data_IF_813840204848
#
_entry.id   IF_813840204848
#
_cell.length_a   1.000
_cell.length_b   1.000
_cell.length_c   1.000
_cell.angle_alpha   90.00
_cell.angle_beta   90.00
_cell.angle_gamma   90.00
#
_symmetry.space_group_name_H-M   'P 1'
#
loop_
_entity.id
_entity.type
_entity.pdbx_description
1 polymer ?
#
# COMPACT_ATOMS: atom_id res chain seq x y z
N UNK A 1 2.63 6.74 6.76
CA UNK A 1 3.24 6.01 5.52
C UNK A 1 1.83 5.62 4.46
N UNK A 2 0.51 6.30 4.39
CA UNK A 2 -0.60 5.37 3.65
C UNK A 2 -0.40 5.40 2.90
N UNK A 3 0.12 6.00 1.72
CA UNK A 3 0.63 5.97 0.27
C UNK A 3 1.23 5.03 -0.13
N UNK A 4 1.29 4.12 -0.84
CA UNK A 4 2.46 3.38 -1.65
C UNK A 4 3.29 3.49 -2.77
N UNK A 5 4.19 4.68 -2.24
CA UNK A 5 4.81 5.43 -2.80
C UNK A 5 6.58 4.39 -2.92
N UNK A 6 7.78 4.75 -4.00
CA UNK A 6 8.96 4.13 -4.08
C UNK A 6 9.26 5.06 -2.81
N UNK A 7 10.61 4.17 -2.17
CA UNK A 7 11.10 5.40 -0.79
C UNK A 7 10.31 6.02 0.34
N UNK A 8 8.89 6.01 0.04
CA UNK A 8 8.25 6.33 1.14
C UNK A 8 8.56 5.45 2.32
N UNK A 9 9.17 4.51 2.87
CA UNK A 9 9.97 4.07 3.93
C UNK A 9 10.79 5.28 4.33
N UNK A 10 11.97 6.04 3.30
CA UNK A 10 12.53 6.96 3.69
C UNK A 10 12.04 8.31 3.71
N UNK A 11 11.28 9.04 3.43
CA UNK A 11 10.44 10.18 3.44
C UNK A 11 9.67 9.63 5.40
N UNK A 12 8.81 8.58 5.66
CA UNK A 12 8.35 8.63 6.57
C UNK A 12 9.63 8.68 8.19
N UNK A 13 10.56 7.88 7.60
CA UNK A 13 11.73 7.80 8.11
C UNK A 13 12.22 9.11 9.57
N UNK A 14 12.17 10.26 9.05
CA UNK A 14 12.54 10.74 10.11
C UNK A 14 11.35 11.15 11.02
N UNK A 15 10.32 11.08 10.61
CA UNK A 15 9.10 11.64 11.55
C UNK A 15 9.05 10.22 12.76
N UNK A 16 9.20 9.41 12.08
CA UNK A 16 8.79 8.05 12.62
C UNK A 16 10.22 7.87 13.71
N UNK A 17 11.22 8.55 13.76
CA UNK A 17 12.79 8.72 14.60
C UNK A 17 12.40 9.92 15.43
N UNK A 18 11.88 11.13 14.48
CA UNK A 18 11.64 12.06 15.98
C UNK A 18 10.52 11.07 17.09
N UNK A 19 9.46 10.29 16.95
CA UNK A 19 8.10 10.14 17.48
C UNK A 19 8.91 8.93 18.13
N UNK A 20 9.98 7.79 17.83
CA UNK A 20 10.61 6.92 18.70
C UNK A 20 11.26 7.34 19.41
N UNK A 21 12.30 8.66 19.32
CA UNK A 21 12.85 9.02 20.55
C UNK A 21 12.43 9.76 21.22
N UNK A 22 11.19 10.30 21.82
CA UNK A 22 9.91 11.12 22.75
C UNK A 22 9.73 9.76 23.56
N UNK A 23 8.98 8.24 22.84
CA UNK A 23 9.11 7.42 23.80
C UNK A 23 9.84 6.08 23.77
N UNK A 24 10.89 6.44 23.76
CA UNK A 24 12.37 5.67 23.91
C UNK A 24 11.93 4.48 23.64
N UNK A 25 11.93 4.15 22.10
CA UNK A 25 11.90 3.08 21.18
C UNK A 25 13.28 2.77 20.66
N UNK A 26 13.56 2.07 20.18
CA UNK A 26 14.92 1.60 19.54
C UNK A 26 15.10 1.79 17.88
N UNK A 27 15.85 2.23 17.71
CA UNK A 27 16.49 2.49 15.94
C UNK A 27 15.67 1.27 15.33
N UNK A 28 15.87 0.02 15.52
CA UNK A 28 15.90 -0.61 14.74
C UNK A 28 14.18 -0.87 15.33
N UNK A 29 13.64 -0.98 16.64
CA UNK A 29 12.09 -1.32 16.63
C UNK A 29 11.35 0.31 15.56
N UNK A 30 11.92 0.90 15.81
CA UNK A 30 11.68 1.92 14.88
C UNK A 30 11.49 1.80 13.35
N UNK A 31 12.37 1.52 13.00
CA UNK A 31 12.43 0.97 11.29
C UNK A 31 11.69 0.04 11.09
N UNK A 32 11.69 -0.65 11.92
CA UNK A 32 10.53 -2.35 11.77
C UNK A 32 9.03 -1.74 12.11
N UNK A 33 8.53 -0.53 12.59
CA UNK A 33 7.13 -0.44 12.82
C UNK A 33 7.02 0.34 11.56
N UNK A 34 7.40 1.31 11.05
CA UNK A 34 7.56 2.10 9.74
C UNK A 34 7.52 0.85 8.88
N UNK A 35 8.58 0.15 8.29
CA UNK A 35 8.31 -1.35 7.23
C UNK A 35 7.28 -1.90 7.45
N UNK A 36 6.71 -2.21 8.35
CA UNK A 36 5.72 -2.96 8.84
C UNK A 36 4.29 -2.38 8.67
N UNK A 37 3.83 -1.02 9.11
CA UNK A 37 2.76 -0.91 9.18
C UNK A 37 2.77 -0.10 7.71
N UNK A 38 3.01 0.32 7.08
CA UNK A 38 3.79 0.58 5.67
C UNK A 38 3.47 -0.66 4.89
N UNK A 39 3.92 -1.42 4.84
CA UNK A 39 3.71 -2.59 3.60
C UNK A 39 2.18 -3.44 4.10
N UNK A 40 1.53 -3.38 5.27
CA UNK A 40 0.70 -3.78 5.49
C UNK A 40 -0.68 -3.20 4.66
N UNK A 41 -0.54 -1.43 4.42
CA UNK A 41 -1.16 -1.47 3.71
C UNK A 41 -1.51 -1.68 2.22
N UNK A 42 -0.53 -1.78 1.53
CA UNK A 42 -0.71 -2.95 0.26
C UNK A 42 -1.55 -3.88 0.41
N UNK A 43 -1.66 -4.54 1.05
CA UNK A 43 -2.92 -5.24 0.79
C UNK A 43 -4.26 -5.06 0.62
N UNK A 44 -4.69 -3.69 1.38
CA UNK A 44 -5.83 -2.78 1.19
C UNK A 44 -6.27 -1.77 0.20
N UNK A 45 -4.72 -1.21 -0.40
CA UNK A 45 -5.02 -0.04 -1.07
C UNK A 45 -5.18 -0.27 -2.32
N UNK A 46 -5.94 0.23 -3.25
CA UNK A 46 -6.49 -0.55 -4.23
C UNK A 46 -5.60 -0.19 -5.32
N UNK A 47 -4.80 0.94 -5.26
CA UNK A 47 -3.78 1.16 -6.67
C UNK A 47 -2.29 0.95 -5.98
N UNK A 48 -2.36 -0.64 -5.37
CA UNK A 48 -0.67 -0.67 -5.20
C UNK A 48 -0.90 -1.87 -6.74
N UNK A 49 0.71 -1.62 -6.87
CA UNK A 49 1.01 -2.02 -7.92
C UNK A 49 0.89 -3.66 -8.31
N UNK A 50 0.57 -4.18 -6.57
CA UNK A 50 0.47 -5.67 -6.47
C UNK A 50 -0.80 -5.87 -6.79
N UNK A 51 -1.85 -4.98 -6.20
CA UNK A 51 -3.28 -5.54 -6.59
C UNK A 51 -3.66 -5.08 -8.08
N UNK A 52 -3.37 -3.94 -8.79
CA UNK A 52 -3.40 -4.04 -10.00
C UNK A 52 -3.33 -5.35 -10.89
N UNK A 53 -1.63 -5.67 -10.27
CA UNK A 53 -1.18 -7.00 -11.26
C UNK A 53 -1.88 -8.34 -10.78
N UNK A 54 -2.28 -8.31 -9.75
CA UNK A 54 -3.11 -9.18 -9.23
C UNK A 54 -4.76 -9.53 -9.81
N UNK A 55 -5.05 -8.03 -10.10
CA UNK A 55 -6.44 -8.13 -10.64
C UNK A 55 -6.19 -8.52 -12.21
N UNK A 56 -5.46 -7.81 -12.58
CA UNK A 56 -5.35 -8.01 -14.13
C UNK A 56 -4.88 -9.51 -14.48
N UNK A 57 -3.91 -10.23 -13.61
CA UNK A 57 -3.20 -11.87 -13.76
C UNK A 57 -4.56 -12.17 -13.54
N UNK A 58 -5.44 -12.72 -12.38
CA UNK A 58 -6.72 -13.35 -12.26
C UNK A 58 -8.00 -12.83 -13.11
N UNK A 59 -7.89 -11.71 -13.98
CA UNK A 59 -9.11 -11.37 -14.55
C UNK A 59 -10.28 -11.17 -12.94
N UNK A 60 -9.92 -10.89 -12.04
CA UNK A 60 -10.89 -10.35 -10.96
C UNK A 60 -10.62 -8.96 -10.57
N UNK A 61 -11.95 -8.34 -10.58
CA UNK A 61 -12.25 -6.87 -10.49
C UNK A 61 -11.33 -6.54 -8.86
N UNK A 62 -10.83 -5.11 -8.23
CA UNK A 62 -10.01 -4.88 -7.48
C UNK A 62 -11.18 -4.92 -6.36
N UNK A 63 -12.30 -4.71 -6.86
CA UNK A 63 -13.32 -4.51 -5.63
C UNK A 63 -13.51 -5.73 -5.37
N UNK A 64 -13.56 -6.72 -6.23
CA UNK A 64 -13.85 -7.88 -5.59
C UNK A 64 -12.52 -8.84 -4.53
N UNK A 65 -11.70 -8.48 -5.03
CA UNK A 65 -10.06 -8.54 -3.86
C UNK A 65 -9.94 -8.44 -2.91
N UNK A 66 -9.90 -6.77 -3.25
CA UNK A 66 -10.55 -6.46 -1.61
C UNK A 66 -10.52 -7.24 -0.26
N UNK A 67 -11.90 -7.57 -0.39
CA UNK A 67 -12.92 -8.36 0.78
C UNK A 67 -11.81 -9.49 1.28
N UNK A 68 -10.95 -10.26 0.50
CA UNK A 68 -10.66 -11.60 0.49
C UNK A 68 -9.53 -10.79 1.13
N UNK A 69 -8.87 -9.64 1.18
CA UNK A 69 -7.29 -9.26 1.52
C UNK A 69 -7.59 -8.60 2.87
N UNK A 70 -8.86 -8.47 3.45
CA UNK A 70 -8.91 -7.84 4.58
C UNK A 70 -8.57 -8.94 5.69
N UNK A 71 -8.60 -10.13 6.06
CA UNK A 71 -8.78 -11.24 7.22
C UNK A 71 -6.88 -10.93 7.18
N UNK A 72 -6.21 -11.46 6.34
CA UNK A 72 -4.83 -11.01 5.99
C UNK A 72 -4.05 -9.50 6.51
N UNK A 73 -4.71 -8.72 6.14
CA UNK A 73 -5.08 -7.24 6.60
C UNK A 73 -4.62 -6.98 8.35
N UNK A 74 -6.07 -7.53 8.61
CA UNK A 74 -6.71 -7.71 9.73
C UNK A 74 -5.01 -8.29 10.74
N UNK A 75 -4.71 -9.29 10.31
CA UNK A 75 -3.92 -10.65 10.89
C UNK A 75 -2.74 -10.03 11.32
N UNK A 76 -2.30 -9.12 9.88
CA UNK A 76 -0.72 -8.67 10.12
C UNK A 76 -1.08 -7.33 10.82
N UNK A 77 -1.94 -6.72 10.83
CA UNK A 77 -1.74 -5.40 11.84
C UNK A 77 -1.84 -6.03 13.19
N UNK A 78 -2.69 -6.79 13.51
CA UNK A 78 -2.78 -7.47 15.13
C UNK A 78 -1.34 -8.03 15.41
N UNK A 79 -0.88 -8.70 14.61
CA UNK A 79 0.59 -9.33 14.79
C UNK A 79 1.89 -8.02 14.94
N UNK A 80 1.55 -7.38 14.26
CA UNK A 80 2.52 -6.01 14.45
C UNK A 80 2.25 -5.03 15.32
N UNK A 81 1.16 -5.13 15.85
CA UNK A 81 0.76 -4.30 17.42
C UNK A 81 1.21 -4.90 18.29
N UNK A 82 1.10 -6.42 18.51
CA UNK A 82 1.31 -7.37 19.40
C UNK A 82 2.86 -7.15 19.79
N UNK A 83 3.71 -7.33 18.29
CA UNK A 83 5.34 -7.50 18.55
C UNK A 83 5.89 -6.45 18.42
N UNK A 84 5.22 -5.19 18.40
CA UNK A 84 6.45 -3.93 18.32
C UNK A 84 5.11 -2.82 19.08
N UNK A 85 4.14 -2.62 19.04
CA UNK A 85 4.25 -1.21 19.93
C UNK A 85 3.15 -1.86 20.85
N UNK A 86 2.55 -2.81 21.39
CA UNK A 86 2.03 -3.60 22.92
C UNK A 86 2.78 -2.81 23.76
N UNK A 87 4.54 -3.14 23.79
CA UNK A 87 5.21 -2.76 24.63
C UNK A 87 5.89 -1.29 25.16
N UNK A 88 5.16 -0.70 23.90
CA UNK A 88 5.64 0.58 24.21
C UNK A 88 4.78 1.80 25.11
N UNK A 89 5.46 2.01 26.15
CA UNK A 89 5.22 2.73 27.05
C UNK A 89 4.71 4.41 26.37
N UNK A 90 3.26 4.55 27.04
CA UNK A 90 2.95 6.12 26.29
C UNK A 90 3.85 7.06 27.53
N UNK A 91 4.36 8.45 26.68
CA UNK A 91 4.86 9.49 27.09
C UNK A 91 3.53 10.01 27.99
N UNK A 92 4.41 10.75 29.34
CA UNK A 92 3.52 11.71 29.97
C UNK A 92 2.93 12.84 29.84
N UNK A 93 3.62 13.51 28.62
CA UNK A 93 3.10 14.62 28.07
C UNK A 93 2.35 14.50 26.43
N UNK A 94 1.31 14.08 26.82
CA UNK A 94 -0.02 14.00 25.52
C UNK A 94 0.28 15.11 24.76
N UNK A 95 0.47 15.35 23.35
CA UNK A 95 0.16 16.52 22.36
C UNK A 95 -1.28 17.13 22.76
N UNK A 96 -1.73 18.30 23.38
CA UNK A 96 -2.95 18.63 23.06
C UNK A 96 -3.41 18.43 21.61
N UNK A 97 -4.29 17.56 21.96
CA UNK A 97 -5.41 16.97 20.69
C UNK A 97 -6.32 18.61 20.64
N UNK A 98 -5.71 19.28 20.08
CA UNK A 98 -6.38 20.44 19.33
C UNK A 98 -7.81 19.97 18.06
N UNK A 99 -8.76 20.56 18.27
CA UNK A 99 -10.13 20.37 17.46
C UNK A 99 -9.60 20.78 15.95
N UNK A 100 -8.87 21.65 15.74
CA UNK A 100 -8.33 22.42 14.65
C UNK A 100 -7.28 21.14 13.72
N UNK A 101 -6.54 20.74 14.53
CA UNK A 101 -5.63 19.25 14.12
C UNK A 101 -6.14 18.34 13.54
N UNK A 102 -7.43 17.93 14.01
CA UNK A 102 -7.88 16.68 13.70
C UNK A 102 -8.74 17.01 12.04
N UNK A 103 -9.60 18.25 12.32
CA UNK A 103 -9.75 18.31 11.01
C UNK A 103 -8.71 19.05 10.07
N UNK A 104 -7.69 19.00 10.05
CA UNK A 104 -6.34 19.39 9.56
C UNK A 104 -6.21 18.14 8.82
N UNK A 105 -5.85 16.94 9.65
CA UNK A 105 -5.59 15.73 9.14
C UNK A 105 -6.77 15.09 8.34
N UNK A 106 -7.92 15.64 8.76
CA UNK A 106 -9.02 14.63 7.97
C UNK A 106 -8.97 15.32 6.59
N UNK A 107 -8.83 16.98 6.13
CA UNK A 107 -8.43 17.23 5.07
C UNK A 107 -7.03 16.98 4.42
N UNK A 108 -6.42 16.69 5.45
CA UNK A 108 -5.05 16.38 4.45
C UNK A 108 -5.20 14.97 4.07
N UNK A 109 -6.27 13.94 4.43
CA UNK A 109 -6.32 12.50 4.46
C UNK A 109 -7.26 12.56 2.92
N UNK A 110 -8.15 13.51 2.81
CA UNK A 110 -9.31 13.36 2.22
C UNK A 110 -8.91 13.12 1.16
N UNK A 111 -7.80 13.33 0.27
CA UNK A 111 -7.44 13.19 -1.24
C UNK A 111 -7.15 12.18 -1.30
N UNK A 112 -6.58 11.15 -0.55
CA UNK A 112 -5.84 9.91 -0.33
C UNK A 112 -7.38 8.63 -0.09
N UNK A 113 -8.21 9.21 1.05
CA UNK A 113 -9.25 8.32 0.62
C UNK A 113 -10.49 8.23 -0.25
N UNK A 114 -10.51 9.49 -1.05
CA UNK A 114 -11.84 9.77 -2.03
C UNK A 114 -11.45 8.66 -3.31
N UNK A 115 -10.02 8.27 -3.28
CA UNK A 115 -10.01 7.37 -4.96
C UNK A 115 -10.13 5.96 -4.40
N UNK A 116 -9.68 5.26 -3.61
CA UNK A 116 -10.70 4.33 -3.08
C UNK A 116 -12.10 4.42 -2.93
N UNK A 117 -12.49 5.31 -2.04
CA UNK A 117 -14.34 5.19 -2.44
C UNK A 117 -14.82 5.60 -3.63
N UNK A 118 -14.24 6.33 -4.44
CA UNK A 118 -14.95 6.89 -5.70
C UNK A 118 -14.64 5.24 -6.57
N UNK A 119 -13.46 5.19 -6.63
CA UNK A 119 -12.76 3.55 -7.31
C UNK A 119 -14.03 2.50 -6.96
N UNK A 120 -13.85 2.11 -6.05
CA UNK A 120 -15.54 1.44 -5.44
C UNK A 120 -17.15 1.34 -5.64
N UNK A 121 -17.16 2.45 -5.39
CA UNK A 121 -18.64 3.14 -5.18
C UNK A 121 -19.06 3.05 -6.76
N UNK A 122 -18.11 3.64 -7.30
CA UNK A 122 -18.86 4.21 -9.00
C UNK A 122 -18.39 3.53 -9.80
N UNK A 123 -17.37 2.18 -9.08
CA UNK A 123 -17.31 1.33 -10.67
C UNK A 123 -16.80 1.64 -11.89
N UNK A 124 -15.71 3.23 -11.60
CA UNK A 124 -15.22 3.81 -12.69
C UNK A 124 -13.80 3.36 -12.58
N UNK A 125 -12.99 3.74 -14.38
CA UNK A 125 -11.48 3.30 -14.56
C UNK A 125 -10.46 4.21 -13.09
N UNK A 126 -9.71 3.06 -12.60
CA UNK A 126 -8.82 4.12 -11.28
C UNK A 126 -8.44 5.35 -11.96
N UNK A 127 -7.86 5.66 -13.00
CA UNK A 127 -7.82 7.14 -13.69
C UNK A 127 -8.37 8.48 -13.22
N UNK A 128 -9.77 8.29 -13.20
CA UNK A 128 -10.77 9.29 -12.53
C UNK A 128 -10.80 9.57 -10.73
N UNK A 129 -11.03 8.65 -10.13
CA UNK A 129 -10.71 8.96 -9.23
C UNK A 129 -9.17 8.92 -8.58
N UNK A 130 -8.14 8.98 -9.00
CA UNK A 130 -6.38 9.65 -9.37
C UNK A 130 -7.01 10.63 -9.74
N UNK A 131 -7.29 11.26 -10.93
CA UNK A 131 -7.16 12.75 -11.12
C UNK A 131 -7.94 13.65 -9.92
N UNK A 132 -9.05 13.10 -9.88
CA UNK A 132 -10.05 14.02 -8.46
C UNK A 132 -8.95 14.10 -7.59
N UNK A 133 -8.51 13.13 -6.89
CA UNK A 133 -7.53 13.14 -5.42
C UNK A 133 -6.51 13.83 -6.02
N UNK A 134 -5.79 13.40 -7.01
CA UNK A 134 -4.95 14.95 -7.09
C UNK A 134 -4.82 15.99 -7.53
N UNK A 135 -6.34 16.63 -8.02
CA UNK A 135 -6.89 17.81 -7.89
C UNK A 135 -7.17 18.80 -6.67
N UNK A 136 -7.82 17.69 -5.76
CA UNK A 136 -8.00 18.16 -3.93
C UNK A 136 -6.85 18.05 -3.96
N UNK A 137 -5.67 17.44 -3.99
CA UNK A 137 -4.44 17.57 -2.85
C UNK A 137 -4.05 19.08 -3.47
N UNK A 138 -3.97 19.09 -4.87
CA UNK A 138 -3.38 20.64 -5.32
C UNK A 138 -4.15 21.70 -4.48
N UNK A 139 -5.69 21.42 -4.76
CA UNK A 139 -6.46 22.87 -3.53
C UNK A 139 -6.19 23.14 -3.28
N UNK A 140 -6.37 21.86 -1.60
CA UNK A 140 -6.46 21.83 -0.32
C UNK A 140 -5.09 22.54 0.21
N UNK A 141 -3.73 21.68 -0.44
CA UNK A 141 -2.58 21.63 -0.17
C UNK A 141 -1.90 23.23 -0.77
N UNK A 142 -2.56 23.95 -2.03
CA UNK A 142 -1.54 24.92 -2.25
C UNK A 142 -0.44 25.11 -2.63
N UNK A 143 -0.05 24.26 -3.23
CA UNK A 143 1.58 23.94 -3.60
C UNK A 143 2.09 24.97 -4.53
N UNK A 144 3.14 25.66 -4.34
CA UNK A 144 3.90 26.26 -5.33
C UNK A 144 4.13 25.80 -6.51
N UNK A 145 4.29 26.32 -7.20
CA UNK A 145 4.49 25.81 -8.84
C UNK A 145 6.11 25.31 -8.65
N UNK A 146 6.73 25.59 -7.85
CA UNK A 146 8.43 24.70 -7.78
C UNK A 146 8.11 23.44 -6.94
N UNK A 147 6.84 23.31 -6.14
CA UNK A 147 6.74 21.96 -5.21
C UNK A 147 6.55 21.14 -6.13
N UNK A 148 5.32 21.60 -7.36
CA UNK A 148 4.72 20.83 -8.29
C UNK A 148 5.61 20.27 -9.20
N UNK A 149 6.60 21.39 -10.01
CA UNK A 149 7.45 20.82 -11.14
C UNK A 149 8.57 19.90 -9.94
N UNK A 150 8.83 20.25 -9.11
CA UNK A 150 9.58 19.11 -8.18
C UNK A 150 9.13 17.94 -8.09
N UNK A 151 8.00 18.18 -7.22
CA UNK A 151 7.06 16.35 -7.59
C UNK A 151 6.72 15.54 -8.51
N UNK A 152 6.83 16.02 -9.41
CA UNK A 152 6.74 15.86 -10.81
C UNK A 152 8.24 15.46 -11.11
N UNK A 153 9.04 15.99 -11.02
CA UNK A 153 10.42 15.57 -11.15
C UNK A 153 11.05 14.26 -10.81
N UNK A 154 10.60 14.42 -9.12
CA UNK A 154 10.82 13.08 -7.91
C UNK A 154 9.94 11.93 -8.48
N UNK A 155 8.78 12.30 -8.85
CA UNK A 155 7.74 10.98 -9.02
C UNK A 155 8.44 9.88 -10.51
N UNK A 156 9.97 10.01 -11.03
CA UNK A 156 10.52 9.18 -11.90
C UNK A 156 9.74 8.42 -12.80
N UNK A 157 8.79 9.16 -13.27
CA UNK A 157 7.46 8.99 -14.38
C UNK A 157 7.83 7.95 -14.95
N UNK A 158 9.30 8.37 -15.58
CA UNK A 158 9.45 7.04 -16.98
C UNK A 158 10.28 5.67 -16.09
N UNK A 159 10.54 5.62 -15.62
CA UNK A 159 11.09 4.74 -14.74
C UNK A 159 9.39 3.51 -14.05
N UNK A 160 8.90 4.39 -13.72
CA UNK A 160 7.53 3.42 -13.56
C UNK A 160 7.06 2.94 -14.98
N UNK A 161 6.58 3.69 -15.66
CA UNK A 161 6.57 3.45 -17.13
C UNK A 161 7.22 2.48 -17.57
N UNK A 162 8.45 2.16 -18.01
CA UNK A 162 9.39 1.29 -17.74
C UNK A 162 8.99 -0.21 -17.13
N UNK A 163 8.84 0.24 -15.29
CA UNK A 163 8.29 -1.48 -14.96
C UNK A 163 7.34 -1.67 -15.37
N UNK A 164 5.67 -0.74 -15.55
CA UNK A 164 4.66 -1.43 -15.98
C UNK A 164 4.55 -1.71 -17.61
N UNK A 165 5.58 -1.35 -18.10
CA UNK A 165 5.45 -1.97 -19.85
C UNK A 165 6.24 -3.49 -19.03
N UNK A 166 7.51 -3.53 -18.27
CA UNK A 166 8.37 -4.57 -18.05
C UNK A 166 6.76 -5.71 -17.51
N UNK A 167 6.25 -5.74 -16.81
CA UNK A 167 5.31 -6.24 -16.11
C UNK A 167 4.28 -6.96 -16.84
N UNK A 168 3.17 -6.07 -17.70
CA UNK A 168 2.57 -6.42 -19.09
C UNK A 168 3.42 -7.26 -20.24
N UNK A 169 4.93 -6.81 -20.10
CA UNK A 169 5.32 -8.47 -21.07
C UNK A 169 5.63 -9.30 -20.74
N UNK A 170 6.12 -9.71 -19.73
CA UNK A 170 5.92 -10.81 -18.12
C UNK A 170 4.83 -11.42 -18.30
N UNK A 171 3.77 -10.29 -18.08
CA UNK A 171 2.20 -10.96 -17.94
C UNK A 171 2.24 -11.78 -19.35
N UNK A 172 2.20 -11.20 -20.27
CA UNK A 172 2.01 -11.93 -21.83
C UNK A 172 2.85 -12.89 -22.31
N UNK A 173 3.44 -12.98 -21.60
CA UNK A 173 4.58 -14.55 -21.52
C UNK A 173 4.26 -15.49 -20.54
N UNK A 174 3.64 -14.94 -19.14
CA UNK A 174 3.45 -16.26 -18.66
C UNK A 174 2.05 -16.67 -19.11
N UNK A 175 0.93 -15.75 -19.98
CA UNK A 175 -0.30 -16.77 -20.40
C UNK A 175 0.15 -16.94 -21.60
N UNK A 176 1.00 -16.56 -22.37
CA UNK A 176 1.45 -17.83 -23.85
C UNK A 176 2.18 -18.69 -23.24
N UNK A 177 2.65 -18.91 -21.97
CA UNK A 177 3.76 -20.23 -22.01
C UNK A 177 2.71 -21.20 -21.76
N UNK A 178 1.22 -21.11 -21.27
CA UNK A 178 0.88 -22.04 -20.48
C UNK A 178 1.41 -22.42 -18.52
N UNK A 179 2.08 -21.74 -18.82
CA UNK A 179 2.63 -22.31 -16.84
C UNK A 179 1.50 -21.90 -15.95
N UNK A 180 0.73 -21.00 -16.08
CA UNK A 180 -0.24 -20.67 -15.47
C UNK A 180 -1.22 -21.74 -15.14
N UNK A 181 -1.56 -22.54 -16.35
CA UNK A 181 -2.68 -23.49 -16.53
C UNK A 181 -1.96 -24.85 -15.80
N UNK A 182 -0.54 -25.27 -16.40
CA UNK A 182 0.72 -26.05 -15.86
C UNK A 182 0.36 -25.72 -14.11
N UNK A 183 0.52 -24.66 -13.54
CA UNK A 183 0.41 -24.90 -12.65
C UNK A 183 -0.62 -25.15 -11.55
N UNK A 184 -1.58 -24.80 -12.33
CA UNK A 184 -3.00 -25.10 -11.63
C UNK A 184 -3.34 -26.29 -11.38
N UNK A 185 -3.36 -26.93 -12.48
CA UNK A 185 -3.15 -28.41 -12.67
C UNK A 185 -2.72 -29.31 -12.07
N UNK A 186 -1.41 -29.24 -11.50
CA UNK A 186 -0.22 -29.70 -10.87
C UNK A 186 -0.75 -29.43 -9.47
N UNK A 187 -1.46 -27.83 -8.92
CA UNK A 187 -1.75 -27.50 -7.77
C UNK A 187 -2.93 -28.46 -7.13
N UNK A 188 -3.92 -28.56 -7.92
CA UNK A 188 -4.99 -28.94 -7.98
C UNK A 188 -5.32 -31.31 -7.63
N UNK A 189 -4.06 -31.09 -7.70
CA UNK A 189 -3.38 -32.88 -7.90
C UNK A 189 -2.92 -33.14 -6.31
N UNK A 190 -2.32 -31.97 -6.04
CA UNK A 190 -1.40 -32.01 -4.26
C UNK A 190 -3.28 -32.59 -3.28
N UNK A 191 -2.77 -33.31 -2.04
CA UNK A 191 -4.06 -33.31 -1.18
C UNK A 191 -3.47 -32.46 -0.20
N UNK A 192 -3.51 -31.02 -0.38
CA UNK A 192 -3.09 -29.84 0.43
C UNK A 192 -4.64 -28.60 0.08
N UNK A 193 -4.53 -27.65 1.09
CA UNK A 193 -6.07 -26.91 1.00
C UNK A 193 -5.60 -26.04 -0.24
N UNK A 194 -6.04 -25.66 -1.18
CA UNK A 194 -5.77 -24.73 -1.93
C UNK A 194 -4.74 -23.35 -1.63
N UNK A 195 -5.67 -22.82 -0.44
CA UNK A 195 -5.18 -21.85 0.40
C UNK A 195 -3.85 -21.74 0.89
N UNK A 196 -3.30 -22.82 1.50
CA UNK A 196 -1.83 -23.12 2.05
C UNK A 196 -0.90 -23.18 0.86
N UNK A 197 -1.43 -23.85 -0.20
CA UNK A 197 -0.52 -23.85 -1.27
C UNK A 197 -0.11 -22.69 -2.23
N UNK A 198 -1.57 -21.65 -2.33
CA UNK A 198 -1.00 -20.03 -2.48
C UNK A 198 -0.17 -20.02 -1.48
N UNK A 199 -0.31 -19.53 -0.02
CA UNK A 199 0.65 -18.97 0.59
C UNK A 199 1.85 -19.74 0.34
N UNK A 200 1.82 -20.75 0.79
CA UNK A 200 3.83 -21.10 0.37
C UNK A 200 4.00 -20.68 -0.72
N UNK A 201 3.31 -21.20 -2.05
CA UNK A 201 4.35 -20.77 -3.18
C UNK A 201 4.31 -19.28 -3.06
N UNK A 202 3.54 -18.45 -2.85
CA UNK A 202 3.95 -16.98 -2.93
C UNK A 202 4.72 -16.51 -2.06
N UNK A 203 5.22 -17.39 -0.41
CA UNK A 203 6.22 -17.04 0.42
C UNK A 203 7.21 -17.72 -0.10
N UNK A 204 7.79 -18.80 -1.44
CA UNK A 204 9.06 -19.32 -2.02
C UNK A 204 9.37 -17.99 -2.93
N UNK A 205 8.61 -17.49 -3.90
CA UNK A 205 8.25 -16.85 -5.02
C UNK A 205 9.21 -14.94 -4.62
N UNK A 206 8.80 -14.87 -3.49
CA UNK A 206 8.95 -13.75 -2.55
C UNK A 206 10.32 -13.45 -1.98
N UNK A 207 11.28 -14.76 -2.48
CA UNK A 207 12.32 -14.88 -1.84
C UNK A 207 13.42 -14.58 -2.79
#
# INVERSE_FOLDING_TARGET
GVLPMPGGALLSAPIVDEERSRVGVSPVDGAYINLWFRHITFLVYPLTPAIIVLSEVSGVPVSQLLPYLIPAFLAMALSGYMLSIRGIKSTKNPVKRDRGSVIQLLLALLPIAIVPVLGIVLDVPSSIPVAIGVALAVLLGRPSRDMLVKAVKDAKLPKFALAMIGIMVFRGVVLASGVGELASSTLQGLPVPLPILIAVSAFFLGL
#
